data_IF_341462976651
#
_entry.id   IF_341462976651
#
_cell.length_a   1.000
_cell.length_b   1.000
_cell.length_c   1.000
_cell.angle_alpha   90.00
_cell.angle_beta   90.00
_cell.angle_gamma   90.00
#
_symmetry.space_group_name_H-M   'P 1'
#
loop_
_entity.id
_entity.type
_entity.pdbx_description
1 polymer ?
#
# COMPACT_ATOMS: atom_id res chain seq x y z
N UNK A 1 41.00 9.88 -5.91
CA UNK A 1 39.88 9.94 -6.63
C UNK A 1 38.97 11.08 -6.64
N UNK A 2 38.62 11.97 -7.47
CA UNK A 2 37.91 13.17 -6.67
C UNK A 2 36.51 12.87 -6.26
N UNK A 3 35.69 11.80 -6.15
CA UNK A 3 34.59 11.32 -5.37
C UNK A 3 34.72 10.91 -3.85
N UNK A 4 36.16 10.95 -2.93
CA UNK A 4 36.02 10.16 -2.23
C UNK A 4 35.50 10.97 -0.93
N UNK A 5 34.69 12.52 -1.49
CA UNK A 5 33.67 12.88 -0.45
C UNK A 5 32.33 12.50 -0.54
N UNK A 6 32.13 11.47 -1.41
CA UNK A 6 30.48 10.81 -1.65
C UNK A 6 30.68 9.18 -0.94
N UNK A 7 32.17 8.92 -0.35
CA UNK A 7 32.09 8.05 0.37
C UNK A 7 32.26 7.99 2.21
N UNK A 8 32.41 9.57 2.45
CA UNK A 8 32.56 9.41 3.88
C UNK A 8 30.74 9.76 4.33
N UNK A 9 30.48 9.29 5.65
CA UNK A 9 29.81 9.17 6.25
C UNK A 9 28.50 10.94 5.97
N UNK A 10 28.87 11.43 6.62
CA UNK A 10 28.71 13.18 6.62
C UNK A 10 28.33 13.37 5.01
N UNK A 11 29.26 13.23 3.74
CA UNK A 11 28.96 14.03 2.86
C UNK A 11 27.84 13.06 1.95
N UNK A 12 28.22 12.15 1.97
CA UNK A 12 26.93 10.81 1.50
C UNK A 12 25.48 11.77 2.01
N UNK A 13 25.48 11.71 3.79
CA UNK A 13 24.03 12.35 3.77
C UNK A 13 23.73 13.44 3.65
N UNK A 14 24.67 14.48 3.93
CA UNK A 14 24.40 15.74 2.84
C UNK A 14 24.07 16.22 1.25
N UNK A 15 24.76 15.14 0.92
CA UNK A 15 24.27 14.59 -0.62
C UNK A 15 22.88 14.87 -0.35
N UNK A 16 22.25 13.47 -0.13
CA UNK A 16 20.84 13.12 0.25
C UNK A 16 20.12 14.03 0.62
N UNK A 17 20.66 15.02 1.23
CA UNK A 17 19.12 15.63 1.91
C UNK A 17 19.61 16.36 1.13
N UNK A 18 20.78 16.78 0.79
CA UNK A 18 20.43 18.40 -0.68
C UNK A 18 19.85 17.58 -1.68
N UNK A 19 19.99 16.48 -2.44
CA UNK A 19 18.93 15.81 -3.25
C UNK A 19 17.44 16.39 -2.53
N UNK A 20 17.21 15.39 -1.94
CA UNK A 20 15.62 15.35 -1.12
C UNK A 20 15.36 16.77 -1.08
N UNK A 21 16.01 18.13 -0.58
CA UNK A 21 15.31 19.36 -0.61
C UNK A 21 14.68 19.94 -2.07
N UNK A 22 16.04 19.73 -2.81
CA UNK A 22 16.07 20.07 -4.09
C UNK A 22 14.25 19.57 -4.72
N UNK A 23 14.22 18.52 -4.50
CA UNK A 23 13.02 17.53 -5.06
C UNK A 23 12.13 17.91 -4.51
N UNK A 24 11.58 17.71 -3.10
CA UNK A 24 10.76 18.84 -2.54
C UNK A 24 10.69 20.69 -2.59
N UNK A 25 11.30 21.41 -3.05
CA UNK A 25 11.12 22.22 -3.13
C UNK A 25 10.83 22.76 -4.95
N UNK A 26 10.84 21.36 -5.64
CA UNK A 26 10.41 21.11 -6.90
C UNK A 26 9.06 21.85 -7.14
N UNK A 27 8.50 22.61 -7.94
CA UNK A 27 7.43 23.51 -7.96
C UNK A 27 6.51 22.49 -8.74
N UNK A 28 5.56 22.55 -8.26
CA UNK A 28 4.38 21.53 -9.19
C UNK A 28 4.18 21.39 -10.83
N UNK A 29 3.63 20.36 -11.59
CA UNK A 29 3.94 20.49 -12.92
C UNK A 29 3.00 22.31 -13.59
N UNK A 30 3.49 23.09 -14.18
CA UNK A 30 2.88 24.28 -14.63
C UNK A 30 3.17 24.81 -13.99
N UNK A 31 4.11 25.14 -13.31
CA UNK A 31 4.68 26.16 -12.23
C UNK A 31 6.31 26.38 -12.53
N UNK A 32 6.70 27.49 -12.98
CA UNK A 32 8.00 27.72 -13.26
C UNK A 32 8.94 28.30 -11.90
N UNK A 33 7.99 28.86 -10.91
CA UNK A 33 8.99 29.51 -10.01
C UNK A 33 9.08 28.63 -8.94
N UNK A 34 10.21 28.78 -8.81
CA UNK A 34 11.35 27.88 -7.34
C UNK A 34 11.04 29.14 -6.27
N UNK A 35 9.50 29.02 -5.82
CA UNK A 35 9.49 29.91 -4.71
C UNK A 35 9.26 28.90 -3.03
N UNK A 36 9.54 29.56 -2.09
CA UNK A 36 9.24 28.51 -0.63
C UNK A 36 7.31 28.52 -1.01
N UNK A 37 6.79 29.63 -1.87
CA UNK A 37 5.50 29.50 -1.74
C UNK A 37 4.75 28.60 -2.67
N UNK A 38 5.97 27.84 -3.67
CA UNK A 38 5.26 27.23 -4.65
C UNK A 38 6.18 25.69 -4.07
N UNK A 39 6.78 25.51 -3.48
CA UNK A 39 7.77 24.60 -2.43
C UNK A 39 6.89 23.50 -2.33
N UNK A 40 6.74 22.15 -1.91
CA UNK A 40 6.02 21.28 -1.20
C UNK A 40 4.95 20.90 -1.94
N UNK A 41 3.86 21.36 -2.76
CA UNK A 41 2.93 21.38 -3.39
C UNK A 41 2.87 19.88 -4.21
N UNK A 42 3.72 19.98 -5.07
CA UNK A 42 3.67 18.36 -5.63
C UNK A 42 3.57 17.15 -4.63
N UNK A 43 4.38 17.45 -3.26
CA UNK A 43 3.90 16.17 -2.18
C UNK A 43 2.62 16.22 -1.49
N UNK A 44 2.31 17.29 -1.86
CA UNK A 44 0.53 17.30 -0.89
C UNK A 44 -0.88 16.96 -2.08
N UNK A 45 -0.14 17.00 -3.01
CA UNK A 45 -0.99 16.28 -4.54
C UNK A 45 -0.85 14.71 -4.31
N UNK A 46 0.16 14.23 -4.21
CA UNK A 46 0.54 12.77 -4.07
C UNK A 46 0.35 11.96 -3.09
N UNK A 47 0.23 12.81 -1.69
CA UNK A 47 -0.25 12.03 -0.30
C UNK A 47 -1.27 11.29 -0.52
N UNK A 48 -2.46 11.77 -0.92
CA UNK A 48 -3.49 10.68 -1.37
C UNK A 48 -3.34 9.49 -1.40
N UNK A 49 -2.66 9.34 -2.65
CA UNK A 49 -2.07 8.10 -3.55
C UNK A 49 -1.61 6.95 -2.33
N UNK A 50 -0.50 7.79 -1.84
CA UNK A 50 0.61 7.01 -0.72
C UNK A 50 -0.45 6.50 0.26
N UNK A 51 -1.26 7.28 0.78
CA UNK A 51 -2.00 7.23 1.67
C UNK A 51 -2.81 5.82 1.66
N UNK A 52 -3.74 5.78 0.00
CA UNK A 52 -4.56 5.11 -0.41
C UNK A 52 -3.94 3.62 -0.63
N UNK A 53 -2.44 3.40 -1.16
CA UNK A 53 -2.11 2.22 -1.64
C UNK A 53 -1.00 1.68 0.10
N UNK A 54 -1.12 2.54 0.95
CA UNK A 54 -0.49 2.06 2.30
C UNK A 54 -1.97 1.08 2.89
N UNK A 55 -2.89 1.52 2.64
CA UNK A 55 -4.31 0.72 2.68
C UNK A 55 -5.06 -0.04 2.50
N UNK A 56 -4.12 -0.39 0.94
CA UNK A 56 -4.55 -1.44 0.58
C UNK A 56 -3.62 -2.46 1.06
N UNK A 57 -2.39 -2.18 0.86
CA UNK A 57 -1.33 -3.18 1.67
C UNK A 57 -1.32 -3.33 3.04
N UNK A 58 -2.06 -2.95 4.00
CA UNK A 58 -2.79 -3.56 5.46
C UNK A 58 -4.04 -4.30 5.06
N UNK A 59 -5.09 -3.47 4.14
CA UNK A 59 -6.22 -4.63 4.03
C UNK A 59 -5.80 -5.88 3.41
N UNK A 60 -4.57 -6.06 2.61
CA UNK A 60 -4.32 -7.25 1.65
C UNK A 60 -3.46 -8.54 3.21
N UNK A 61 -3.02 -7.66 3.83
CA UNK A 61 -2.33 -8.40 5.22
C UNK A 61 -3.31 -8.70 6.25
N UNK A 62 -4.44 -7.39 6.39
CA UNK A 62 -5.80 -7.87 7.22
C UNK A 62 -6.21 -9.47 6.36
N UNK A 63 -6.42 -9.34 5.31
CA UNK A 63 -7.20 -10.43 4.31
C UNK A 63 -6.77 -11.83 4.35
N UNK A 64 -5.50 -11.96 4.06
CA UNK A 64 -4.50 -12.98 4.33
C UNK A 64 -4.56 -13.47 6.23
N UNK A 65 -4.18 -12.61 6.99
CA UNK A 65 -4.52 -12.89 8.46
C UNK A 65 -5.72 -13.56 8.69
N UNK A 66 -6.56 -12.76 8.48
CA UNK A 66 -8.32 -13.24 8.48
C UNK A 66 -8.77 -15.04 7.72
N UNK A 67 -7.78 -15.15 6.62
CA UNK A 67 -8.16 -16.61 5.61
C UNK A 67 -7.49 -17.47 6.52
N UNK A 68 -6.14 -16.63 6.85
CA UNK A 68 -5.33 -17.79 7.67
C UNK A 68 -5.84 -18.30 8.95
N UNK A 69 -6.93 -17.62 9.67
CA UNK A 69 -7.32 -18.53 11.15
C UNK A 69 -8.34 -18.72 10.65
N UNK A 70 -9.38 -18.39 9.37
CA UNK A 70 -10.68 -18.63 9.26
C UNK A 70 -10.43 -20.35 8.72
N UNK A 71 -9.19 -20.66 7.88
CA UNK A 71 -9.02 -21.91 7.96
C UNK A 71 -8.75 -22.98 9.18
N UNK A 72 -8.08 -22.24 10.00
CA UNK A 72 -8.15 -23.38 11.07
C UNK A 72 -9.23 -23.05 12.51
N UNK A 73 -10.49 -22.38 11.81
CA UNK A 73 -11.60 -22.02 12.49
C UNK A 73 -11.26 -21.35 14.00
N UNK A 74 -10.48 -20.54 13.64
CA UNK A 74 -10.07 -19.46 15.06
C UNK A 74 -11.46 -18.26 14.48
N UNK A 75 -11.85 -18.13 15.59
CA UNK A 75 -12.43 -15.93 15.79
C UNK A 75 -11.94 -15.36 14.81
N UNK A 76 -12.48 -14.84 13.85
CA UNK A 76 -12.01 -13.57 13.07
C UNK A 76 -12.53 -12.50 13.34
N UNK A 77 -13.56 -11.86 13.99
CA UNK A 77 -14.85 -10.94 13.68
C UNK A 77 -13.88 -10.16 14.05
N UNK A 78 -12.98 -9.36 14.91
CA UNK A 78 -12.28 -8.60 15.18
C UNK A 78 -11.57 -7.84 14.56
N UNK A 79 -10.73 -9.14 13.42
CA UNK A 79 -10.05 -8.68 12.11
C UNK A 79 -11.13 -7.79 10.52
N UNK A 80 -12.14 -8.43 10.70
CA UNK A 80 -13.23 -7.97 10.10
C UNK A 80 -13.48 -6.90 9.67
N UNK A 81 -13.86 -6.21 10.65
CA UNK A 81 -14.26 -4.64 11.30
C UNK A 81 -12.92 -3.70 10.55
N UNK A 82 -11.35 -3.90 11.14
CA UNK A 82 -10.74 -3.11 10.59
C UNK A 82 -10.32 -3.18 9.18
N UNK A 83 -9.96 -4.55 8.48
CA UNK A 83 -9.85 -5.19 7.58
C UNK A 83 -10.87 -4.17 6.21
N UNK A 84 -11.80 -4.05 6.56
CA UNK A 84 -13.31 -3.48 5.65
C UNK A 84 -13.14 -1.73 5.71
N UNK A 85 -12.29 -1.30 6.78
CA UNK A 85 -12.07 0.01 7.48
C UNK A 85 -10.90 0.04 5.99
N UNK A 86 -10.01 -0.50 6.10
CA UNK A 86 -8.68 -0.26 5.36
C UNK A 86 -9.01 -0.29 4.11
N UNK A 87 -10.19 -1.37 3.52
CA UNK A 87 -10.64 -1.52 2.03
C UNK A 87 -11.82 -0.56 1.26
N UNK A 88 -12.62 0.28 2.15
CA UNK A 88 -13.27 1.06 2.25
C UNK A 88 -13.07 2.24 1.93
N UNK A 89 -12.29 3.03 3.43
CA UNK A 89 -11.80 3.93 3.15
C UNK A 89 -11.02 4.88 2.43
N UNK A 90 -10.30 4.19 1.72
CA UNK A 90 -9.55 4.35 0.87
C UNK A 90 -9.93 4.57 -0.56
N UNK A 91 -10.67 3.28 -0.93
CA UNK A 91 -11.70 3.54 -2.37
C UNK A 91 -12.71 4.78 -1.96
N UNK A 92 -13.03 5.23 -0.57
CA UNK A 92 -14.27 6.27 -0.83
C UNK A 92 -13.47 8.01 -0.96
N UNK A 93 -11.97 7.91 -0.23
CA UNK A 93 -11.44 8.67 -0.77
C UNK A 93 -10.80 9.29 -2.05
N UNK A 94 -10.21 7.77 -2.73
CA UNK A 94 -9.92 8.08 -4.01
C UNK A 94 -10.83 8.68 -5.24
N UNK A 95 -12.15 8.12 -4.82
CA UNK A 95 -13.43 8.44 -5.65
C UNK A 95 -13.91 9.80 -5.22
N UNK A 96 -13.21 10.60 -4.18
CA UNK A 96 -13.46 12.37 -3.60
C UNK A 96 -12.82 13.05 -4.50
N UNK A 97 -11.41 12.14 -4.70
CA UNK A 97 -10.31 12.99 -5.01
C UNK A 97 -10.30 13.14 -6.30
N UNK A 98 -10.52 11.82 -7.50
CA UNK A 98 -10.40 11.85 -8.83
C UNK A 98 -12.40 12.37 -9.20
N UNK A 99 -13.35 12.30 -8.88
CA UNK A 99 -14.38 13.09 -9.14
C UNK A 99 -15.02 14.69 -8.41
N UNK A 100 -14.85 14.58 -7.64
CA UNK A 100 -15.09 15.52 -6.63
C UNK A 100 -14.10 16.90 -6.18
N UNK A 101 -12.78 16.45 -6.17
CA UNK A 101 -12.18 17.16 -5.37
C UNK A 101 -11.70 17.02 -4.22
N UNK A 102 -11.00 17.41 -3.46
CA UNK A 102 -10.89 17.72 -2.19
C UNK A 102 -11.22 19.40 -1.38
N UNK A 103 -11.74 19.38 -0.24
CA UNK A 103 -12.30 20.41 0.58
C UNK A 103 -11.16 21.92 -0.01
N UNK A 104 -10.40 21.67 -0.22
CA UNK A 104 -9.13 22.43 -1.13
C UNK A 104 -8.81 22.44 -2.04
N UNK A 105 -9.61 22.04 -3.04
CA UNK A 105 -9.14 22.14 -4.52
C UNK A 105 -10.48 21.27 -5.79
N UNK A 106 -10.16 21.65 -7.01
CA UNK A 106 -10.75 20.72 -7.83
C UNK A 106 -10.65 19.10 -8.02
N UNK A 107 -11.43 18.53 -8.31
CA UNK A 107 -10.66 17.15 -8.76
C UNK A 107 -9.40 16.83 -9.68
N UNK A 108 -8.90 15.89 -9.69
CA UNK A 108 -8.05 15.53 -10.48
C UNK A 108 -8.04 15.32 -12.54
N UNK A 109 -9.41 14.87 -11.92
CA UNK A 109 -10.15 14.99 -13.81
C UNK A 109 -9.93 16.66 -14.01
N UNK A 110 -11.07 17.29 -13.63
CA UNK A 110 -10.96 18.94 -13.73
C UNK A 110 -9.72 19.10 -14.00
N UNK A 111 -9.03 19.11 -13.22
CA UNK A 111 -7.05 19.99 -12.59
C UNK A 111 -6.44 19.49 -14.07
N UNK A 112 -6.63 18.13 -14.91
CA UNK A 112 -6.17 17.93 -16.13
C UNK A 112 -4.76 16.74 -15.38
N UNK A 113 -4.56 16.29 -13.85
CA UNK A 113 -3.98 15.74 -13.72
C UNK A 113 -3.61 14.07 -13.92
N UNK A 114 -3.71 13.81 -15.39
CA UNK A 114 -4.34 13.14 -15.95
C UNK A 114 -3.51 11.70 -15.66
N UNK A 115 -2.13 11.71 -14.81
CA UNK A 115 -1.02 10.89 -14.34
C UNK A 115 -1.66 10.26 -12.68
N UNK A 116 -2.14 11.26 -11.83
CA UNK A 116 -2.75 10.98 -10.78
C UNK A 116 -4.34 10.40 -11.29
N UNK A 117 -5.27 10.45 -11.98
CA UNK A 117 -6.28 10.16 -12.45
C UNK A 117 -5.96 8.62 -13.02
N UNK A 118 -4.85 7.82 -13.50
CA UNK A 118 -4.31 6.78 -14.29
C UNK A 118 -4.31 6.13 -12.81
N UNK A 119 -3.40 6.54 -12.11
CA UNK A 119 -3.11 6.08 -10.91
C UNK A 119 -3.71 5.15 -10.08
N UNK A 120 -5.14 6.85 -9.59
CA UNK A 120 -5.81 6.76 -9.33
C UNK A 120 -7.20 5.86 -9.28
N UNK A 121 -7.62 5.46 -10.70
CA UNK A 121 -8.66 4.40 -11.09
C UNK A 121 -7.60 3.05 -11.00
N UNK A 122 -6.09 3.06 -11.54
CA UNK A 122 -5.68 1.54 -11.84
C UNK A 122 -5.79 1.28 -9.73
N UNK A 123 -5.67 1.96 -8.74
CA UNK A 123 -6.06 1.63 -7.20
C UNK A 123 -7.43 1.31 -7.04
N UNK A 124 -8.14 1.95 -7.24
CA UNK A 124 -9.80 1.62 -7.33
C UNK A 124 -9.85 0.83 -8.03
N UNK A 125 -9.42 0.28 -8.60
CA UNK A 125 -9.64 -1.25 -9.40
C UNK A 125 -8.99 -2.17 -8.77
N UNK A 126 -8.13 -2.00 -8.20
CA UNK A 126 -7.27 -3.22 -7.29
C UNK A 126 -8.20 -3.28 -6.40
N UNK A 127 -8.65 -2.50 -5.67
CA UNK A 127 -9.58 -2.23 -4.19
C UNK A 127 -10.77 -3.01 -4.34
N UNK A 128 -11.16 -2.96 -5.60
CA UNK A 128 -12.86 -3.68 -6.24
C UNK A 128 -12.60 -5.32 -6.45
N UNK A 129 -11.61 -5.50 -6.81
CA UNK A 129 -10.98 -7.03 -7.19
C UNK A 129 -10.69 -7.64 -6.32
N UNK A 130 -9.73 -6.92 -4.58
CA UNK A 130 -9.47 -7.60 -3.80
C UNK A 130 -10.58 -7.74 -3.07
N UNK A 131 -12.20 -7.05 -2.55
CA UNK A 131 -13.03 -7.01 -2.01
C UNK A 131 -13.77 -8.31 -2.75
N UNK A 132 -14.02 -8.21 -4.49
CA UNK A 132 -14.24 -9.80 -5.06
C UNK A 132 -14.05 -10.84 -4.51
N UNK A 133 -12.24 -10.95 -4.41
CA UNK A 133 -11.40 -11.96 -4.26
C UNK A 133 -12.03 -12.67 -2.73
N UNK A 134 -12.01 -11.40 -1.98
CA UNK A 134 -12.14 -11.73 -0.44
C UNK A 134 -13.94 -12.53 -0.36
N UNK A 135 -14.88 -11.74 -0.85
CA UNK A 135 -16.04 -12.23 -0.78
C UNK A 135 -16.46 -13.50 -1.57
N UNK A 136 -15.76 -14.02 -2.89
CA UNK A 136 -15.71 -15.15 -3.18
C UNK A 136 -15.33 -16.25 -2.27
N UNK A 137 -13.95 -16.43 -1.63
CA UNK A 137 -13.10 -17.47 -1.10
C UNK A 137 -13.47 -16.97 0.90
N UNK A 138 -14.09 -16.21 0.84
CA UNK A 138 -14.74 -16.68 2.65
C UNK A 138 -15.46 -17.76 2.84
N UNK A 139 -15.96 -18.76 1.76
CA UNK A 139 -16.89 -19.70 1.82
C UNK A 139 -15.99 -20.71 1.37
N UNK A 140 -15.27 -20.44 1.03
CA UNK A 140 -14.03 -21.57 0.13
C UNK A 140 -13.17 -22.23 1.15
N UNK A 141 -12.82 -21.40 1.98
CA UNK A 141 -11.20 -21.89 3.04
C UNK A 141 -11.74 -22.73 4.06
N UNK A 142 -12.86 -22.64 4.49
CA UNK A 142 -13.19 -23.35 6.03
C UNK A 142 -13.05 -25.00 5.86
N UNK A 143 -12.20 -25.24 7.06
CA UNK A 143 -11.69 -26.63 6.93
C UNK A 143 -10.65 -27.45 6.16
N UNK A 144 -10.03 -26.79 5.25
CA UNK A 144 -9.17 -27.03 4.57
C UNK A 144 -8.03 -26.97 5.15
N UNK A 145 -7.46 -28.20 6.22
CA UNK A 145 -6.17 -28.04 7.10
C UNK A 145 -4.85 -28.43 6.28
N UNK A 146 -3.89 -28.38 5.95
CA UNK A 146 -2.41 -28.97 5.22
C UNK A 146 -2.18 -30.54 5.58
N UNK A 147 -2.57 -31.34 4.73
CA UNK A 147 -2.01 -32.59 5.01
C UNK A 147 -0.74 -32.59 6.04
N UNK A 148 -1.03 -33.35 7.35
CA UNK A 148 0.68 -33.27 8.28
C UNK A 148 1.32 -34.36 7.87
N UNK A 149 2.72 -34.13 7.28
CA UNK A 149 3.23 -34.65 6.88
C UNK A 149 3.83 -35.60 8.19
N UNK A 150 3.43 -36.12 8.69
CA UNK A 150 3.49 -36.62 10.16
C UNK A 150 3.98 -37.82 10.08
N UNK A 151 4.26 -38.65 9.28
CA UNK A 151 4.70 -39.65 8.92
C UNK A 151 6.27 -39.89 8.46
N UNK A 152 6.98 -39.20 8.58
CA UNK A 152 8.26 -39.15 8.50
C UNK A 152 9.05 -39.56 9.78
N UNK A 153 8.11 -40.64 10.58
CA UNK A 153 9.18 -40.98 11.29
C UNK A 153 9.70 -42.80 10.95
N UNK A 154 10.91 -42.95 10.43
CA UNK A 154 11.49 -44.02 10.05
C UNK A 154 11.43 -44.80 11.06
N UNK A 155 10.34 -46.10 11.05
CA UNK A 155 10.42 -47.22 12.64
C UNK A 155 11.76 -48.23 12.17
N UNK A 156 13.21 -47.63 12.15
CA UNK A 156 14.29 -48.23 12.22
C UNK A 156 15.29 -48.13 13.00
N UNK A 157 14.65 -48.21 14.73
CA UNK A 157 15.94 -48.57 15.61
C UNK A 157 15.29 -49.53 16.55
N UNK A 158 14.23 -50.27 16.09
CA UNK A 158 13.83 -51.11 16.99
C UNK A 158 13.81 -52.84 15.88
N UNK A 159 15.29 -53.22 15.65
CA UNK A 159 15.62 -54.31 15.39
C UNK A 159 16.80 -54.74 15.40
N UNK A 160 17.45 -54.87 16.65
CA UNK A 160 19.20 -55.76 16.51
C UNK A 160 19.15 -55.66 18.13
N UNK A 161 18.58 -56.93 19.18
CA UNK A 161 19.57 -57.64 18.91
C UNK A 161 20.53 -57.46 20.27
#
# INVERSE_FOLDING_TARGET
MPWSWLTNRHGATLFGILIAAVVAAAPAPGQADWSLATSGKGGLILWPLFGATNQLLAGLAFLVITFHLWRRNKPVWFLILPALFMLVMPMWAMLLQLFFGNGSGKSWLASGHWLLVGVGITTIALEVWMLIEALIMFPKVKGVLEHSSDNVVPQTATESS
#
